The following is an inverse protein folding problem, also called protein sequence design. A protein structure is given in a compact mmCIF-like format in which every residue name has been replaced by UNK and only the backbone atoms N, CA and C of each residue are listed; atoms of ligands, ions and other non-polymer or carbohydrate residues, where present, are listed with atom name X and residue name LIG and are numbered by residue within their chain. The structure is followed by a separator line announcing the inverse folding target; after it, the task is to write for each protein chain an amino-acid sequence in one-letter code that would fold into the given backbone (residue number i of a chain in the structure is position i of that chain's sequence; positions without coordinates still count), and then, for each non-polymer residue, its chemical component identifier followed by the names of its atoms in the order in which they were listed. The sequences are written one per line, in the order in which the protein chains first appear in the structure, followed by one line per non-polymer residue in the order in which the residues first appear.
data_IF_874326543109
#
_entry.id   IF_874326543109
#
_cell.length_a   1.000
_cell.length_b   1.000
_cell.length_c   1.000
_cell.angle_alpha   90.00
_cell.angle_beta   90.00
_cell.angle_gamma   90.00
#
_symmetry.space_group_name_H-M   'P 1'
#
loop_
_entity.id
_entity.type
_entity.pdbx_description
1 polymer ?
#
# COMPACT_ATOMS: atom_id res chain seq x y z
N UNK A 1 -13.09 0.16 -0.93
CA UNK A 1 -13.22 0.02 -2.24
C UNK A 1 -12.58 -1.63 -2.88
N UNK A 2 -13.29 -2.79 -2.23
CA UNK A 2 -13.00 -3.73 -3.14
C UNK A 2 -13.13 -3.53 -4.45
N UNK A 3 -12.17 -3.28 -5.42
CA UNK A 3 -12.74 -3.01 -6.73
C UNK A 3 -12.73 -4.57 -6.97
N UNK A 4 -14.52 -4.74 -7.17
CA UNK A 4 -14.92 -5.86 -7.89
C UNK A 4 -14.47 -5.75 -9.42
N UNK A 5 -13.48 -6.17 -9.90
CA UNK A 5 -13.30 -6.23 -11.29
C UNK A 5 -12.27 -8.14 -11.50
N UNK A 6 -12.77 -8.47 -12.58
CA UNK A 6 -12.15 -9.50 -12.79
C UNK A 6 -10.84 -8.97 -13.63
N UNK A 7 -9.93 -10.13 -12.84
CA UNK A 7 -8.30 -9.75 -12.77
C UNK A 7 -7.82 -9.55 -14.19
N UNK A 8 -6.83 -8.93 -14.66
CA UNK A 8 -6.69 -9.01 -16.58
C UNK A 8 -4.86 -8.69 -15.48
N UNK A 9 -4.38 -9.75 -16.96
CA UNK A 9 -2.58 -9.90 -16.62
C UNK A 9 -2.07 -9.43 -18.07
N UNK A 10 -1.45 -8.38 -18.17
CA UNK A 10 -0.52 -8.12 -19.06
C UNK A 10 0.67 -8.18 -18.92
N UNK A 11 1.70 -8.47 -20.09
CA UNK A 11 2.87 -8.68 -20.42
C UNK A 11 3.62 -9.99 -19.38
N UNK A 12 4.65 -10.27 -19.69
CA UNK A 12 5.66 -11.78 -19.40
C UNK A 12 6.20 -11.57 -17.79
N UNK A 13 7.05 -12.45 -17.48
CA UNK A 13 8.03 -13.10 -16.58
C UNK A 13 8.90 -11.64 -16.17
N UNK A 14 9.60 -11.06 -17.10
CA UNK A 14 10.31 -10.07 -16.42
C UNK A 14 9.43 -8.54 -15.88
N UNK A 15 8.47 -8.56 -17.02
CA UNK A 15 7.57 -7.37 -16.61
C UNK A 15 5.90 -7.81 -16.67
N UNK A 16 5.21 -7.25 -15.25
CA UNK A 16 3.90 -7.65 -15.23
C UNK A 16 2.92 -6.76 -14.45
N UNK A 17 2.01 -6.44 -15.96
CA UNK A 17 0.90 -5.38 -15.10
C UNK A 17 -0.31 -6.00 -14.36
N UNK A 18 -0.95 -6.13 -13.61
CA UNK A 18 -1.72 -6.84 -12.79
C UNK A 18 -3.13 -5.69 -12.67
N UNK A 19 -4.04 -5.45 -13.82
CA UNK A 19 -5.51 -4.74 -13.16
C UNK A 19 -6.20 -5.02 -12.52
N UNK A 20 -6.36 -5.08 -10.92
CA UNK A 20 -7.22 -5.93 -10.54
C UNK A 20 -7.22 -5.48 -8.84
N UNK A 21 -8.35 -6.14 -8.13
CA UNK A 21 -7.87 -5.24 -6.77
C UNK A 21 -6.72 -6.07 -5.94
N UNK A 22 -5.87 -4.92 -5.72
CA UNK A 22 -4.53 -4.62 -5.15
C UNK A 22 -4.16 -5.64 -4.09
N UNK A 23 -4.79 -5.71 -3.29
CA UNK A 23 -4.24 -6.78 -1.78
C UNK A 23 -4.95 -8.25 -2.34
N UNK A 24 -6.03 -8.42 -3.10
CA UNK A 24 -6.66 -9.62 -3.49
C UNK A 24 -5.57 -10.11 -4.50
N UNK A 25 -4.74 -9.61 -5.39
CA UNK A 25 -3.74 -9.95 -6.39
C UNK A 25 -2.48 -10.19 -5.75
N UNK A 26 -2.01 -9.05 -4.51
CA UNK A 26 -0.82 -9.67 -3.80
C UNK A 26 -0.98 -10.63 -2.84
N UNK A 27 -1.65 -11.03 -2.35
CA UNK A 27 -2.80 -12.66 -1.99
C UNK A 27 -1.99 -13.83 -2.42
N UNK A 28 -1.98 -13.58 -4.29
CA UNK A 28 -1.57 -14.88 -4.84
C UNK A 28 -0.34 -14.96 -4.95
N UNK A 29 0.71 -13.72 -4.62
CA UNK A 29 2.07 -13.65 -5.40
C UNK A 29 2.91 -14.39 -4.03
N UNK A 30 3.82 -15.72 -4.60
CA UNK A 30 4.42 -16.10 -3.38
C UNK A 30 5.24 -15.48 -2.43
N UNK A 31 5.27 -15.87 -0.86
CA UNK A 31 6.21 -15.63 0.10
C UNK A 31 7.29 -15.46 -0.19
N UNK A 32 8.48 -14.23 0.32
CA UNK A 32 9.58 -14.39 0.08
C UNK A 32 9.83 -14.33 -1.44
N UNK A 33 8.95 -13.23 -2.25
CA UNK A 33 9.62 -13.86 -3.64
C UNK A 33 9.94 -12.30 -3.99
N UNK A 34 9.73 -10.77 -3.43
CA UNK A 34 10.17 -9.93 -4.07
C UNK A 34 10.97 -9.16 -2.96
N UNK A 35 12.02 -8.44 -3.62
CA UNK A 35 13.22 -7.85 -3.43
C UNK A 35 12.74 -6.61 -2.49
N UNK A 36 11.88 -5.61 -3.42
CA UNK A 36 11.87 -4.35 -3.15
C UNK A 36 10.38 -4.03 -3.32
N UNK A 37 9.16 -3.40 -2.42
CA UNK A 37 7.85 -2.99 -3.05
C UNK A 37 7.97 -1.53 -2.92
N UNK A 38 7.32 -0.55 -3.14
CA UNK A 38 6.97 0.68 -3.44
C UNK A 38 5.36 0.50 -3.15
N UNK A 39 4.91 1.17 -2.14
CA UNK A 39 3.42 1.38 -2.12
C UNK A 39 2.95 2.65 -1.88
N UNK A 40 1.83 3.18 -2.51
CA UNK A 40 1.23 4.32 -2.15
C UNK A 40 -0.44 4.10 -2.13
N UNK A 41 -0.57 3.36 -1.02
CA UNK A 41 -2.18 3.16 -0.94
C UNK A 41 -2.85 4.15 -0.65
N UNK A 42 -4.04 4.57 -0.94
CA UNK A 42 -5.33 5.59 -0.33
C UNK A 42 -4.63 5.78 0.93
N UNK A 43 -5.03 7.80 1.41
CA UNK A 43 -4.54 8.07 2.67
C UNK A 43 -5.37 8.06 3.63
N UNK A 44 -7.20 7.94 3.02
CA UNK A 44 -8.25 8.39 4.07
C UNK A 44 -8.75 9.83 3.81
N UNK A 45 -8.31 10.37 3.37
CA UNK A 45 -7.85 12.13 3.96
C UNK A 45 -9.25 12.86 3.55
N UNK A 46 -10.14 12.55 2.65
CA UNK A 46 -11.33 13.41 2.68
C UNK A 46 -11.53 13.67 0.82
N UNK A 47 -10.06 13.36 -0.07
CA UNK A 47 -9.88 13.58 -1.42
C UNK A 47 -11.05 13.14 -2.22
N UNK A 48 -11.53 13.78 -2.97
CA UNK A 48 -12.54 13.24 -4.02
C UNK A 48 -11.17 13.18 -5.45
N UNK A 49 -11.29 11.82 -5.96
CA UNK A 49 -10.66 11.38 -7.31
C UNK A 49 -11.91 10.84 -8.17
N UNK A 50 -12.83 12.33 -8.94
CA UNK A 50 -13.50 11.71 -10.08
C UNK A 50 -14.60 11.28 -9.70
N UNK A 51 -15.73 11.66 -8.36
CA UNK A 51 -16.65 10.77 -7.55
C UNK A 51 -15.91 10.05 -6.58
N UNK A 52 -14.65 9.44 -6.63
CA UNK A 52 -14.25 8.27 -5.18
C UNK A 52 -13.44 9.29 -4.35
N UNK A 53 -14.88 9.58 -2.92
CA UNK A 53 -14.26 10.13 -2.10
C UNK A 53 -13.54 9.55 -1.07
N UNK A 54 -12.38 9.54 -0.61
CA UNK A 54 -11.61 9.08 0.18
C UNK A 54 -12.63 9.05 1.71
N UNK A 55 -14.02 8.41 2.13
CA UNK A 55 -14.44 8.94 3.33
C UNK A 55 -14.79 7.70 3.80
N UNK A 56 -13.74 6.63 3.83
CA UNK A 56 -14.16 5.43 4.91
C UNK A 56 -13.65 5.91 6.67
N UNK A 57 -14.85 4.53 7.23
CA UNK A 57 -14.68 4.80 8.46
C UNK A 57 -13.17 3.81 9.01
N UNK A 58 -12.48 4.91 9.73
CA UNK A 58 -11.08 4.97 10.27
C UNK A 58 -10.24 3.42 10.82
N UNK A 59 -11.72 2.55 11.56
CA UNK A 59 -11.39 1.79 11.90
C UNK A 59 -11.29 0.67 11.02
N UNK A 60 -12.15 0.86 9.78
CA UNK A 60 -12.11 -0.02 8.53
C UNK A 60 -11.24 0.05 7.44
N UNK A 61 -10.25 1.33 7.32
CA UNK A 61 -9.53 1.75 6.73
C UNK A 61 -8.43 1.25 7.20
N UNK A 62 -7.75 1.31 8.57
CA UNK A 62 -6.96 0.90 9.33
C UNK A 62 -6.43 -0.20 9.28
N UNK A 63 -7.98 -0.97 9.32
CA UNK A 63 -7.64 -2.86 9.38
C UNK A 63 -7.63 -3.04 7.97
N UNK A 64 -8.40 -2.39 7.21
CA UNK A 64 -7.50 -2.65 5.71
C UNK A 64 -6.02 -2.69 5.00
N UNK A 65 -5.61 -1.25 5.90
CA UNK A 65 -4.27 -0.68 5.81
C UNK A 65 -2.88 -1.59 6.33
N UNK A 66 -3.31 -2.37 7.59
CA UNK A 66 -2.71 -3.41 8.02
C UNK A 66 -2.72 -4.67 7.69
N UNK A 67 -3.53 -4.85 6.83
CA UNK A 67 -3.97 -6.51 6.26
C UNK A 67 -2.85 -6.17 4.94
N UNK A 68 -3.20 -4.96 4.34
CA UNK A 68 -2.00 -4.48 3.07
C UNK A 68 -0.33 -4.51 3.34
N UNK A 69 -0.08 -3.87 4.99
CA UNK A 69 1.07 -4.20 5.61
C UNK A 69 1.42 -5.18 5.53
N UNK A 70 0.72 -6.32 5.77
CA UNK A 70 0.97 -8.05 6.47
C UNK A 70 1.28 -8.90 5.22
N UNK A 71 0.75 -8.66 3.95
CA UNK A 71 0.86 -9.18 2.80
C UNK A 71 2.14 -8.75 1.91
N UNK A 72 2.48 -7.15 2.04
CA UNK A 72 3.71 -6.59 1.73
C UNK A 72 4.71 -7.13 2.44
N UNK A 73 4.60 -7.78 3.87
CA UNK A 73 5.43 -8.45 4.80
C UNK A 73 5.60 -9.98 4.25
N UNK A 74 4.76 -10.26 3.99
CA UNK A 74 4.49 -11.78 3.52
C UNK A 74 5.68 -11.74 2.78
N UNK A 75 5.13 -11.55 1.53
CA UNK A 75 5.32 -11.23 -0.23
C UNK A 75 7.24 -10.84 -0.06
N UNK A 76 7.61 -9.66 1.10
CA UNK A 76 9.35 -9.33 0.96
C UNK A 76 10.24 -10.46 1.31
N UNK A 77 11.17 -10.69 0.19
CA UNK A 77 12.56 -11.56 1.14
C UNK A 77 12.69 -11.16 2.68
N UNK A 78 13.39 -12.02 3.17
CA UNK A 78 14.27 -11.83 4.35
C UNK A 78 14.85 -10.52 4.13
N UNK A 79 15.54 -9.94 3.28
CA UNK A 79 16.55 -8.67 3.57
C UNK A 79 15.54 -7.78 1.94
N UNK A 80 15.04 -7.99 1.98
CA UNK A 80 13.61 -6.70 1.21
C UNK A 80 13.67 -5.90 1.95
N UNK A 81 13.10 -4.52 0.67
CA UNK A 81 12.97 -3.42 1.97
C UNK A 81 11.24 -3.20 0.88
N UNK A 82 10.78 -2.12 1.84
CA UNK A 82 9.45 -2.31 1.56
C UNK A 82 9.67 0.03 1.84
N UNK A 83 8.84 0.67 0.95
CA UNK A 83 8.42 1.88 1.00
C UNK A 83 7.16 2.01 1.03
N UNK A 84 6.23 2.45 1.73
CA UNK A 84 4.79 2.95 1.99
C UNK A 84 5.02 5.05 2.36
N UNK A 85 3.87 4.75 1.41
CA UNK A 85 3.61 6.58 1.22
C UNK A 85 2.09 6.84 1.66
N UNK A 86 2.15 7.47 2.95
CA UNK A 86 0.89 8.20 3.48
C UNK A 86 0.98 9.99 3.86
N UNK A 87 -0.16 10.16 4.24
CA UNK A 87 -0.22 11.58 5.03
C UNK A 87 0.18 11.32 6.11
N UNK A 88 0.75 12.40 6.67
CA UNK A 88 1.28 12.71 8.02
C UNK A 88 0.77 12.18 9.36
N UNK A 89 -0.95 12.10 8.92
CA UNK A 89 -2.01 12.11 10.30
C UNK A 89 -2.15 10.19 10.44
N UNK A 90 -1.51 9.33 9.26
CA UNK A 90 -1.75 8.54 9.07
C UNK A 90 -0.28 8.04 9.46
N UNK A 91 0.93 8.22 9.48
CA UNK A 91 2.57 7.93 10.02
C UNK A 91 2.38 7.17 11.44
N UNK A 92 1.79 8.25 12.23
CA UNK A 92 1.81 7.45 13.55
C UNK A 92 1.04 5.70 13.95
N UNK A 93 -0.06 5.11 13.48
CA UNK A 93 -0.44 3.69 13.12
C UNK A 93 -0.02 3.07 12.05
N UNK A 94 0.87 3.61 10.83
CA UNK A 94 2.05 3.13 10.16
C UNK A 94 3.09 2.31 10.99
N UNK A 95 4.04 3.42 11.75
CA UNK A 95 4.93 3.29 12.33
C UNK A 95 4.56 2.38 13.41
N UNK A 96 3.31 2.28 14.15
CA UNK A 96 3.20 1.38 15.42
C UNK A 96 2.92 0.12 14.68
N UNK A 97 2.37 -0.20 13.66
CA UNK A 97 2.14 -1.26 12.94
C UNK A 97 3.19 -2.03 12.19
N UNK A 98 4.19 -1.03 11.39
CA UNK A 98 5.35 -1.60 10.91
C UNK A 98 6.80 -1.74 11.67
N UNK A 99 6.47 -1.35 13.08
CA UNK A 99 6.90 -1.92 13.84
C UNK A 99 7.66 -3.23 14.20
N UNK A 100 6.18 -4.00 14.34
CA UNK A 100 5.84 -5.37 14.65
C UNK A 100 6.41 -6.41 13.50
N UNK A 101 6.84 -5.78 12.57
CA UNK A 101 7.34 -6.68 11.54
C UNK A 101 8.90 -6.20 10.70
N UNK A 102 9.01 -4.96 10.72
CA UNK A 102 10.25 -4.52 10.35
C UNK A 102 11.37 -3.70 11.09
N UNK A 103 12.41 -3.62 10.75
CA UNK A 103 13.05 -2.54 11.10
C UNK A 103 13.09 -1.05 10.65
N UNK A 104 12.48 0.17 10.74
CA UNK A 104 12.69 1.46 10.59
C UNK A 104 13.69 1.83 9.89
N UNK A 105 14.10 1.71 8.85
CA UNK A 105 15.28 2.38 8.50
C UNK A 105 15.06 3.98 8.23
N UNK A 106 14.84 4.97 7.64
CA UNK A 106 13.87 5.99 7.48
C UNK A 106 12.95 6.52 7.99
N UNK A 107 12.56 7.71 7.44
CA UNK A 107 11.51 8.20 7.22
C UNK A 107 11.41 9.33 6.51
N UNK A 108 10.97 9.37 5.33
CA UNK A 108 11.34 10.46 4.03
C UNK A 108 10.35 11.39 4.10
N UNK A 109 10.59 12.77 3.99
CA UNK A 109 9.50 13.66 4.16
C UNK A 109 9.55 14.43 2.76
N UNK A 110 8.53 14.00 1.74
CA UNK A 110 8.57 14.55 0.85
C UNK A 110 7.62 15.73 0.71
N UNK A 111 8.47 17.24 0.90
CA UNK A 111 7.32 18.35 0.81
C UNK A 111 7.72 18.89 -0.31
N UNK A 112 6.51 19.04 -1.16
CA UNK A 112 5.89 20.29 -2.20
C UNK A 112 5.06 21.04 -2.01
N UNK A 113 5.09 21.91 -2.35
CA UNK A 113 3.36 22.74 -2.51
C UNK A 113 2.26 22.41 -3.22
N UNK A 114 1.65 22.04 -2.61
CA UNK A 114 0.82 20.97 -3.90
C UNK A 114 -0.57 22.26 -4.31
N UNK A 115 -0.41 23.17 -4.71
CA UNK A 115 -0.62 24.65 -4.77
C UNK A 115 -1.55 23.59 -6.09
N UNK A 116 -2.43 22.98 -6.32
CA UNK A 116 -3.43 22.71 -7.55
C UNK A 116 -4.47 22.58 -6.73
N UNK A 117 -4.47 23.61 -5.70
CA UNK A 117 -6.04 24.56 -5.30
C UNK A 117 -6.14 25.46 -5.56
#
# INVERSE_FOLDING_TARGET
MKAECEPQYFGDESKKIIHGDALTELKKLPSESIDLIFADPPYNIGKDFDGMVESWDETSFLAWLYECIDECHRVLKKHGTMYIMNSTENMPYIDLKCRTLFTIKSRIVWSYDSSGV
#
